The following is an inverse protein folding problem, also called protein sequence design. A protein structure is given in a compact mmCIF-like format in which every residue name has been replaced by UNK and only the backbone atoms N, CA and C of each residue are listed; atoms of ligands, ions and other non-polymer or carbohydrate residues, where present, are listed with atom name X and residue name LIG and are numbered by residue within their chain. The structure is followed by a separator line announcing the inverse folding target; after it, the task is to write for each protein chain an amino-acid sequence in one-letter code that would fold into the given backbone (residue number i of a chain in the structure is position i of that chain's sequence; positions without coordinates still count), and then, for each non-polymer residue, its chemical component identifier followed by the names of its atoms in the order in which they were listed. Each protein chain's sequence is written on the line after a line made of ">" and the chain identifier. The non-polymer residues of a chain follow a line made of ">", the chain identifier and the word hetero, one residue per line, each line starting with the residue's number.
data_IF_140579690315
#
_entry.id   IF_140579690315
#
_cell.length_a   1.000
_cell.length_b   1.000
_cell.length_c   1.000
_cell.angle_alpha   90.00
_cell.angle_beta   90.00
_cell.angle_gamma   90.00
#
_symmetry.space_group_name_H-M   'P 1'
#
loop_
_entity.id
_entity.type
_entity.pdbx_description
1 polymer ?
#
# COMPACT_ATOMS: atom_id res chain seq x y z
N UNK A 1 -23.73 -25.63 -0.53
CA UNK A 1 -22.28 -24.93 0.12
C UNK A 1 -22.52 -24.09 1.13
N UNK A 2 -22.14 -25.19 2.53
CA UNK A 2 -22.07 -24.39 3.80
C UNK A 2 -21.35 -23.17 4.36
N UNK A 3 -21.57 -22.42 4.56
CA UNK A 3 -20.93 -20.70 5.02
C UNK A 3 -19.56 -20.93 5.47
N UNK A 4 -19.43 -21.82 6.19
CA UNK A 4 -17.98 -22.60 6.79
C UNK A 4 -16.56 -22.17 6.21
N UNK A 5 -16.77 -22.87 4.40
CA UNK A 5 -15.59 -23.16 3.68
C UNK A 5 -15.31 -21.31 3.25
N UNK A 6 -16.13 -20.19 3.45
CA UNK A 6 -16.39 -19.44 2.51
C UNK A 6 -14.93 -18.18 3.47
N UNK A 7 -15.00 -18.46 4.33
CA UNK A 7 -13.55 -18.04 5.27
C UNK A 7 -12.56 -18.21 5.37
N UNK A 8 -12.19 -19.47 5.14
CA UNK A 8 -11.18 -20.42 5.49
C UNK A 8 -10.17 -20.41 4.09
N UNK A 9 -10.62 -20.14 3.13
CA UNK A 9 -10.07 -19.66 1.64
C UNK A 9 -9.91 -18.15 2.05
N UNK A 10 -10.13 -16.77 2.49
CA UNK A 10 -10.16 -16.27 2.48
C UNK A 10 -9.17 -15.81 4.00
N UNK A 11 -8.73 -16.60 4.82
CA UNK A 11 -8.13 -16.07 6.17
C UNK A 11 -6.27 -16.10 5.64
N UNK A 12 -5.88 -16.68 4.60
CA UNK A 12 -4.71 -16.78 4.55
C UNK A 12 -3.87 -15.43 3.51
N UNK A 13 -4.37 -14.30 3.46
CA UNK A 13 -3.83 -13.19 3.65
C UNK A 13 -4.07 -12.25 4.56
N UNK A 14 -4.64 -12.65 5.67
CA UNK A 14 -5.13 -11.91 6.85
C UNK A 14 -3.84 -11.97 7.71
N UNK A 15 -4.18 -10.65 8.87
CA UNK A 15 -2.81 -10.82 9.55
C UNK A 15 -2.97 -11.59 11.05
N UNK A 16 -2.29 -12.15 11.38
CA UNK A 16 -1.85 -13.33 12.24
C UNK A 16 -2.89 -13.08 13.23
N UNK A 17 -3.51 -11.81 13.73
CA UNK A 17 -4.34 -12.07 14.82
C UNK A 17 -5.38 -11.99 14.11
N UNK A 18 -5.88 -11.73 13.54
CA UNK A 18 -7.18 -12.17 12.41
C UNK A 18 -7.75 -13.69 12.48
N UNK A 19 -5.70 -14.26 11.52
CA UNK A 19 -6.36 -15.60 11.83
C UNK A 19 -6.33 -16.45 12.62
N UNK A 20 -5.89 -16.10 13.88
CA UNK A 20 -5.93 -16.74 15.34
C UNK A 20 -7.46 -16.68 15.88
N UNK A 21 -8.27 -15.51 15.89
CA UNK A 21 -9.09 -15.26 16.16
C UNK A 21 -10.16 -15.90 14.99
N UNK A 22 -10.18 -15.83 13.47
CA UNK A 22 -10.96 -17.06 12.84
C UNK A 22 -10.89 -18.29 13.61
N UNK A 23 -9.30 -18.77 13.84
CA UNK A 23 -8.93 -20.48 14.21
C UNK A 23 -10.03 -20.52 15.58
N UNK A 24 -9.67 -19.90 16.68
CA UNK A 24 -10.05 -19.92 17.80
C UNK A 24 -12.04 -19.66 17.50
N UNK A 25 -12.93 -19.01 16.65
CA UNK A 25 -13.48 -19.26 16.79
C UNK A 25 -14.65 -20.58 16.23
N UNK A 26 -13.72 -21.58 15.15
CA UNK A 26 -13.92 -22.54 14.25
C UNK A 26 -13.97 -23.59 16.09
N UNK A 27 -13.29 -23.30 16.66
CA UNK A 27 -13.13 -24.23 17.99
C UNK A 27 -14.28 -24.19 18.51
N UNK A 28 -14.98 -23.65 18.71
CA UNK A 28 -16.50 -23.19 19.33
C UNK A 28 -17.55 -23.71 19.31
N UNK A 29 -18.30 -24.60 20.26
CA UNK A 29 -20.00 -24.98 19.20
C UNK A 29 -20.13 -24.51 18.69
N UNK A 30 -20.83 -25.20 17.75
CA UNK A 30 -21.58 -24.65 16.71
C UNK A 30 -22.98 -23.16 17.00
N UNK A 31 -23.94 -23.53 18.05
CA UNK A 31 -24.27 -22.70 18.30
C UNK A 31 -24.06 -21.30 18.54
N UNK A 32 -22.72 -21.49 19.27
CA UNK A 32 -22.01 -19.98 19.45
C UNK A 32 -21.36 -19.87 18.23
N UNK A 33 -20.79 -20.61 17.47
CA UNK A 33 -19.92 -19.75 16.16
C UNK A 33 -21.15 -19.03 15.02
N UNK A 34 -22.09 -19.86 14.92
CA UNK A 34 -23.39 -18.97 14.33
C UNK A 34 -23.53 -17.89 14.67
N UNK A 35 -24.03 -17.75 15.72
CA UNK A 35 -24.20 -16.49 16.67
C UNK A 35 -23.18 -15.12 15.92
N UNK A 36 -21.39 -15.32 16.29
CA UNK A 36 -20.68 -14.55 16.10
C UNK A 36 -20.04 -14.58 14.48
N UNK A 37 -20.51 -15.54 13.56
CA UNK A 37 -20.68 -16.01 12.36
C UNK A 37 -20.65 -14.32 11.34
N UNK A 38 -21.36 -13.88 11.36
CA UNK A 38 -21.50 -12.65 10.83
C UNK A 38 -20.57 -11.48 11.30
N UNK A 39 -20.10 -11.39 12.98
CA UNK A 39 -19.36 -10.26 12.85
C UNK A 39 -17.87 -10.60 12.87
N UNK A 40 -17.49 -11.90 12.41
CA UNK A 40 -16.20 -12.40 11.89
C UNK A 40 -16.15 -12.18 10.77
N UNK A 41 -16.98 -12.02 9.90
CA UNK A 41 -16.95 -12.21 8.49
C UNK A 41 -17.41 -10.71 7.83
N UNK A 42 -17.79 -9.50 8.47
CA UNK A 42 -17.32 -7.94 9.23
C UNK A 42 -15.73 -7.66 8.98
N UNK A 43 -15.49 -8.52 10.45
CA UNK A 43 -14.00 -8.05 10.21
C UNK A 43 -13.28 -8.87 9.62
N UNK A 44 -13.54 -9.97 9.28
CA UNK A 44 -11.97 -10.55 8.00
C UNK A 44 -12.44 -9.20 6.68
N UNK A 45 -13.29 -9.02 6.45
CA UNK A 45 -13.83 -8.52 5.23
C UNK A 45 -13.54 -7.05 4.81
N UNK A 46 -13.07 -6.20 6.26
CA UNK A 46 -13.04 -4.97 7.08
C UNK A 46 -10.99 -4.71 6.77
N UNK A 47 -10.74 -5.88 7.39
CA UNK A 47 -9.18 -6.32 7.67
C UNK A 47 -8.57 -6.38 5.35
N UNK A 48 -9.43 -6.89 5.24
CA UNK A 48 -8.92 -7.06 3.79
C UNK A 48 -8.93 -5.84 2.76
N UNK A 49 -9.77 -5.47 3.37
CA UNK A 49 -10.33 -3.64 2.27
C UNK A 49 -9.13 -2.87 3.13
N UNK A 50 -8.76 -2.32 4.34
CA UNK A 50 -7.88 -1.73 5.26
C UNK A 50 -6.19 -2.17 4.22
N UNK A 51 -5.88 -3.85 4.34
CA UNK A 51 -4.91 -4.15 3.44
C UNK A 51 -4.60 -3.79 2.43
N UNK A 52 -5.89 -3.63 1.54
CA UNK A 52 -6.14 -3.15 0.23
C UNK A 52 -5.34 -1.31 -0.34
N UNK A 53 -6.36 -1.06 0.47
CA UNK A 53 -6.11 0.45 0.41
C UNK A 53 -4.52 0.74 1.00
N UNK A 54 -3.97 0.02 1.86
CA UNK A 54 -2.55 0.21 2.29
C UNK A 54 -1.61 0.40 1.63
N UNK A 55 -1.91 -1.26 0.94
CA UNK A 55 -1.36 -1.16 -0.76
C UNK A 55 -1.38 -0.32 -1.85
N UNK A 56 -2.20 0.21 -1.70
CA UNK A 56 -2.53 1.46 -2.70
C UNK A 56 -1.87 2.47 -2.52
N UNK A 57 -1.93 3.16 -1.05
CA UNK A 57 -1.08 4.10 -0.64
C UNK A 57 0.21 3.71 -0.68
N UNK A 58 1.06 2.48 -0.29
CA UNK A 58 2.46 2.52 -0.74
C UNK A 58 2.78 2.42 -2.10
N UNK A 59 2.01 1.65 -3.36
CA UNK A 59 2.22 2.01 -4.52
C UNK A 59 2.27 3.45 -4.91
N UNK A 60 1.33 4.45 -4.42
CA UNK A 60 1.27 6.00 -4.87
C UNK A 60 2.30 6.77 -4.32
N UNK A 61 2.64 6.28 -2.92
CA UNK A 61 3.94 7.37 -2.39
C UNK A 61 5.35 6.62 -3.15
N UNK A 62 5.76 5.39 -3.23
CA UNK A 62 6.37 4.78 -3.61
C UNK A 62 6.81 5.92 -5.36
N UNK A 63 5.50 5.72 -6.50
CA UNK A 63 5.60 6.67 -7.45
C UNK A 63 5.83 7.58 -6.95
N UNK A 64 5.43 8.95 -6.49
CA UNK A 64 5.40 10.02 -5.59
C UNK A 64 6.94 10.31 -5.73
N UNK A 65 7.24 9.27 -4.78
CA UNK A 65 9.33 9.33 -4.24
C UNK A 65 9.86 9.12 -5.96
N UNK A 66 9.84 8.25 -6.49
CA UNK A 66 10.33 8.21 -8.07
C UNK A 66 9.93 9.70 -8.82
N UNK A 67 8.90 10.48 -8.88
CA UNK A 67 8.32 11.37 -9.85
C UNK A 67 9.56 12.13 -9.06
N UNK A 68 9.86 12.55 -7.26
CA UNK A 68 10.50 13.64 -6.88
C UNK A 68 12.06 12.98 -7.37
N UNK A 69 12.39 11.97 -7.98
CA UNK A 69 13.84 11.96 -8.59
C UNK A 69 14.16 12.43 -9.81
N UNK A 70 12.67 12.11 -10.48
CA UNK A 70 13.07 13.15 -12.00
C UNK A 70 12.39 14.25 -11.49
N UNK A 71 12.29 15.00 -11.16
CA UNK A 71 12.08 16.20 -10.97
C UNK A 71 13.35 16.99 -10.23
N UNK A 72 14.00 16.32 -9.22
CA UNK A 72 15.41 16.44 -8.90
C UNK A 72 16.45 16.76 -10.11
N UNK A 73 16.19 15.75 -10.96
CA UNK A 73 17.32 15.37 -11.85
C UNK A 73 17.31 16.25 -13.07
N UNK A 74 16.17 16.53 -13.61
CA UNK A 74 15.27 17.39 -14.47
C UNK A 74 15.95 18.87 -14.09
N UNK A 75 15.75 19.08 -12.52
CA UNK A 75 16.36 20.78 -11.87
C UNK A 75 18.32 20.64 -12.03
N UNK A 76 18.20 19.52 -11.88
CA UNK A 76 20.31 19.70 -11.63
C UNK A 76 20.70 19.97 -13.59
N UNK A 77 20.12 19.13 -14.38
CA UNK A 77 20.28 19.29 -15.89
C UNK A 77 20.21 21.08 -16.17
N UNK A 78 18.84 21.18 -16.00
CA UNK A 78 18.24 22.58 -16.48
C UNK A 78 19.76 23.31 -15.34
N UNK A 79 19.52 23.48 -14.08
CA UNK A 79 20.51 24.43 -13.61
C UNK A 79 21.80 24.23 -14.33
N UNK A 80 22.67 23.11 -14.76
CA UNK A 80 24.20 22.57 -15.24
C UNK A 80 23.72 23.51 -16.91
N UNK A 81 23.03 23.28 -17.35
CA UNK A 81 22.83 23.98 -18.45
C UNK A 81 22.96 25.63 -18.43
N UNK A 82 22.16 26.19 -17.49
CA UNK A 82 21.85 27.88 -17.27
C UNK A 82 23.33 28.04 -16.85
N UNK A 83 24.29 27.30 -16.05
CA UNK A 83 25.63 27.67 -15.41
C UNK A 83 26.49 27.73 -16.32
N UNK A 84 26.38 26.97 -17.65
CA UNK A 84 27.15 26.85 -18.50
C UNK A 84 27.08 27.97 -19.85
N UNK A 85 25.85 28.16 -20.19
CA UNK A 85 25.18 29.25 -20.81
C UNK A 85 25.51 30.89 -20.48
N UNK A 86 25.69 31.21 -19.19
CA UNK A 86 26.39 31.90 -17.90
C UNK A 86 27.67 32.68 -17.95
N UNK A 87 28.38 31.21 -18.49
CA UNK A 87 29.89 31.00 -18.67
C UNK A 87 30.09 31.60 -19.92
N UNK A 88 29.67 31.16 -21.18
CA UNK A 88 29.46 31.72 -22.36
C UNK A 88 29.26 32.97 -22.31
N UNK A 89 28.60 33.63 -22.05
CA UNK A 89 28.36 35.34 -21.65
C UNK A 89 29.07 35.66 -21.63
N UNK A 90 29.26 35.66 -20.20
CA UNK A 90 30.15 35.96 -19.00
C UNK A 90 31.97 36.10 -20.15
N UNK A 91 32.40 34.99 -20.56
CA UNK A 91 33.67 34.66 -21.19
C UNK A 91 33.64 35.43 -23.11
N UNK A 92 32.35 35.83 -23.50
CA UNK A 92 32.20 36.80 -24.81
C UNK A 92 31.95 38.25 -24.33
N UNK A 93 31.62 38.50 -23.33
CA UNK A 93 32.02 40.27 -23.14
C UNK A 93 33.25 40.79 -22.47
N UNK A 94 34.21 40.07 -22.46
CA UNK A 94 35.47 40.50 -21.86
C UNK A 94 36.48 40.40 -23.53
N UNK A 95 35.66 40.18 -24.48
CA UNK A 95 36.48 40.36 -25.91
C UNK A 95 36.00 42.03 -26.88
#
# INVERSE_FOLDING_TARGET
>A
MTPSESISEKSEKLPTETRELVAAIQQLPESYRRQLEPALQKVVESTHRRKRILALVQDALGQLRLDMKYLMFDLEATRRERDTLQRELEGRGDQ
#
